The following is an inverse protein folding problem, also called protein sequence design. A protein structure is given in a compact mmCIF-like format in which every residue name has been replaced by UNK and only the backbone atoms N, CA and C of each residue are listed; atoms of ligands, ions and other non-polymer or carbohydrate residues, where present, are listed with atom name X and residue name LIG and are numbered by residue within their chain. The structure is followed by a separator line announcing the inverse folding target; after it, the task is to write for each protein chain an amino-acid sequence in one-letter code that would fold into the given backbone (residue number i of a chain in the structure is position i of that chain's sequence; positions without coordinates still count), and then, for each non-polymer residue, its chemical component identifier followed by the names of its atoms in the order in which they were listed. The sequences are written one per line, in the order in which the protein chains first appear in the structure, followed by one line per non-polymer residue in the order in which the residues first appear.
data_IF_046923383638
#
_entry.id   IF_046923383638
#
_cell.length_a   1.000
_cell.length_b   1.000
_cell.length_c   1.000
_cell.angle_alpha   90.00
_cell.angle_beta   90.00
_cell.angle_gamma   90.00
#
_symmetry.space_group_name_H-M   'P 1'
#
loop_
_entity.id
_entity.type
_entity.pdbx_description
1 polymer ?
#
# COMPACT_ATOMS: atom_id res chain seq x y z
N UNK A 1 21.88 2.82 19.84
CA UNK A 1 20.59 4.32 19.64
C UNK A 1 22.09 5.17 19.25
N UNK A 2 21.39 6.05 18.40
CA UNK A 2 21.82 7.07 18.19
C UNK A 2 21.49 8.02 19.32
N UNK A 3 22.87 8.95 20.02
CA UNK A 3 22.71 9.54 21.50
C UNK A 3 21.52 10.20 21.91
N UNK A 4 20.54 10.30 20.81
CA UNK A 4 19.58 11.70 21.14
C UNK A 4 17.89 11.35 21.51
N UNK A 5 17.26 11.15 22.03
CA UNK A 5 15.82 10.85 22.29
C UNK A 5 14.90 11.18 21.35
N UNK A 6 13.74 10.71 21.08
CA UNK A 6 12.85 10.94 20.03
C UNK A 6 12.20 12.80 20.59
N UNK A 7 11.94 12.76 21.71
CA UNK A 7 11.65 14.08 22.21
C UNK A 7 12.65 15.23 21.89
N UNK A 8 13.86 14.90 22.04
CA UNK A 8 14.71 16.22 21.69
C UNK A 8 14.72 15.97 20.59
N UNK A 9 14.87 14.90 19.56
CA UNK A 9 15.37 15.13 18.27
C UNK A 9 13.58 16.18 17.76
N UNK A 10 12.56 15.44 17.95
CA UNK A 10 11.09 16.28 17.41
C UNK A 10 11.41 17.84 17.59
N UNK A 11 11.37 18.31 19.18
CA UNK A 11 11.56 19.30 19.40
C UNK A 11 12.75 20.35 18.77
N UNK A 12 13.78 19.85 18.51
CA UNK A 12 15.05 20.26 17.76
C UNK A 12 14.44 20.93 16.40
N UNK A 13 14.26 19.23 15.83
CA UNK A 13 13.82 19.46 14.37
C UNK A 13 12.66 20.70 13.93
N UNK A 14 11.74 20.92 14.96
CA UNK A 14 10.55 21.87 14.82
C UNK A 14 10.92 23.15 15.24
N UNK A 15 12.39 23.59 15.72
CA UNK A 15 12.48 24.72 15.38
C UNK A 15 13.44 25.15 14.48
N UNK A 16 13.64 24.08 13.18
CA UNK A 16 14.30 24.03 11.98
C UNK A 16 13.17 24.31 10.82
N UNK A 17 12.10 23.44 10.90
CA UNK A 17 11.53 23.06 9.67
C UNK A 17 10.66 23.52 9.84
N UNK A 18 9.71 23.57 8.83
CA UNK A 18 7.75 23.89 8.78
C UNK A 18 7.20 22.50 8.65
N UNK A 19 7.69 21.61 8.80
CA UNK A 19 7.06 20.09 8.54
C UNK A 19 7.91 18.59 8.84
N UNK A 20 7.84 17.77 9.32
CA UNK A 20 8.77 16.80 9.49
C UNK A 20 8.14 15.64 8.79
N UNK A 21 8.69 15.04 7.69
CA UNK A 21 8.14 13.78 6.57
C UNK A 21 9.18 12.74 7.72
N UNK A 22 8.80 11.67 7.90
CA UNK A 22 9.15 10.57 8.22
C UNK A 22 8.91 8.95 7.64
N UNK A 23 9.68 8.62 6.97
CA UNK A 23 9.84 7.12 6.42
C UNK A 23 10.96 6.34 7.34
N UNK A 24 10.32 5.08 8.10
CA UNK A 24 10.87 3.60 8.57
C UNK A 24 10.47 2.61 8.18
N UNK A 25 11.36 1.75 7.38
CA UNK A 25 10.41 0.69 6.90
C UNK A 25 11.45 -1.04 7.53
N UNK A 26 11.25 -1.92 7.10
CA UNK A 26 11.59 -3.50 7.41
C UNK A 26 12.61 -3.62 8.28
N UNK A 27 13.65 -3.27 7.44
CA UNK A 27 15.61 -3.05 7.66
C UNK A 27 15.74 -2.55 9.30
N UNK A 28 14.88 -1.18 9.79
CA UNK A 28 14.98 0.14 10.05
C UNK A 28 14.28 -0.51 11.57
N UNK A 29 13.28 -1.62 11.51
CA UNK A 29 12.44 -1.84 12.95
C UNK A 29 13.12 -2.99 13.51
N UNK A 30 11.97 -3.62 14.72
CA UNK A 30 12.77 -4.92 15.06
C UNK A 30 11.39 -5.30 15.04
N UNK A 31 10.36 -5.10 15.14
CA UNK A 31 8.79 -5.32 15.28
C UNK A 31 7.66 -4.84 14.91
N UNK A 32 6.95 -5.36 14.14
CA UNK A 32 5.79 -4.90 13.19
C UNK A 32 4.69 -3.73 14.10
N UNK A 33 4.56 -2.86 13.92
CA UNK A 33 4.11 -1.26 14.62
C UNK A 33 4.39 -0.66 15.28
N UNK A 34 6.38 -0.94 15.38
CA UNK A 34 7.38 -0.23 15.48
C UNK A 34 7.73 1.23 15.35
N UNK A 35 7.32 1.05 13.99
CA UNK A 35 7.53 2.27 13.04
C UNK A 35 6.72 3.64 13.14
N UNK A 36 5.17 2.97 12.98
CA UNK A 36 4.01 3.80 13.45
C UNK A 36 3.84 3.81 14.95
N UNK A 37 4.66 3.55 16.18
CA UNK A 37 5.20 3.95 17.10
C UNK A 37 5.77 4.93 17.29
N UNK A 38 6.84 4.91 16.86
CA UNK A 38 7.92 5.90 16.60
C UNK A 38 7.13 7.11 15.99
N UNK A 39 6.44 7.13 14.82
CA UNK A 39 5.59 8.41 14.47
C UNK A 39 4.61 8.99 15.32
N UNK A 40 4.04 7.79 15.66
CA UNK A 40 3.41 8.93 17.16
C UNK A 40 4.16 9.71 18.22
N UNK A 41 5.15 9.10 18.45
CA UNK A 41 6.08 9.50 19.44
C UNK A 41 6.28 10.95 18.96
N UNK A 42 7.06 11.24 17.58
CA UNK A 42 7.48 12.34 16.96
C UNK A 42 6.44 13.25 17.14
N UNK A 43 4.88 12.95 16.67
CA UNK A 43 3.72 13.79 16.22
C UNK A 43 3.23 14.14 18.19
N UNK A 44 3.74 13.11 19.03
CA UNK A 44 3.49 14.02 20.11
C UNK A 44 4.52 14.78 21.06
N UNK A 45 5.30 15.24 20.30
CA UNK A 45 6.75 15.97 20.33
C UNK A 45 6.80 17.39 19.90
N UNK A 46 6.64 17.18 18.69
CA UNK A 46 6.86 18.19 17.26
C UNK A 46 5.69 19.40 17.58
N UNK A 47 6.18 20.14 17.46
CA UNK A 47 5.16 21.54 17.54
C UNK A 47 5.07 22.05 15.91
N UNK A 48 5.87 21.01 15.05
CA UNK A 48 4.98 21.43 13.57
C UNK A 48 4.70 19.96 13.05
N UNK A 49 3.96 19.95 11.68
CA UNK A 49 3.21 18.64 11.25
C UNK A 49 4.31 17.46 11.19
N UNK A 50 3.86 16.30 11.60
CA UNK A 50 4.83 15.22 11.29
C UNK A 50 3.38 14.38 10.04
N UNK A 51 4.67 13.91 8.97
CA UNK A 51 4.18 13.69 7.47
C UNK A 51 4.21 11.86 7.52
N UNK A 52 3.65 11.35 7.46
CA UNK A 52 3.64 9.49 6.94
C UNK A 52 4.43 9.86 6.04
N UNK A 53 5.79 9.26 5.92
CA UNK A 53 6.24 8.89 4.23
C UNK A 53 5.84 7.18 4.14
N UNK A 54 6.33 6.91 4.96
CA UNK A 54 6.09 5.63 4.92
C UNK A 54 6.66 4.24 6.04
N UNK A 55 5.11 4.11 6.74
CA UNK A 55 5.95 2.90 8.07
C UNK A 55 5.69 1.84 7.71
N UNK A 56 5.57 0.19 8.62
CA UNK A 56 5.43 -0.58 8.60
C UNK A 56 3.65 -1.07 8.31
N UNK A 57 3.13 -0.13 9.26
CA UNK A 57 2.25 -0.60 9.05
C UNK A 57 0.94 0.02 7.65
N UNK A 58 1.30 1.38 7.48
CA UNK A 58 0.63 2.51 6.62
C UNK A 58 1.51 3.02 5.43
N UNK A 59 0.96 3.59 4.34
CA UNK A 59 1.69 4.24 3.18
C UNK A 59 0.51 5.52 2.77
N UNK A 60 0.28 6.12 3.53
CA UNK A 60 -0.98 7.52 3.53
C UNK A 60 -0.86 7.85 2.22
N UNK A 61 0.55 7.97 1.67
CA UNK A 61 0.88 9.36 0.51
C UNK A 61 0.78 8.59 -1.08
N UNK A 62 0.91 6.98 -0.52
CA UNK A 62 0.63 5.79 -1.86
C UNK A 62 -0.63 5.82 -1.88
N UNK A 63 -1.44 5.24 -0.50
CA UNK A 63 -3.05 5.11 -0.98
C UNK A 63 -3.37 6.55 -1.44
N UNK A 64 -3.69 7.73 -1.23
CA UNK A 64 -3.96 8.72 -1.83
C UNK A 64 -3.56 8.58 -3.32
N UNK A 65 -2.20 8.15 -3.48
CA UNK A 65 -1.92 8.43 -5.07
C UNK A 65 -2.41 7.36 -5.78
N UNK A 66 -2.68 6.13 -5.68
CA UNK A 66 -3.61 4.95 -6.04
C UNK A 66 -4.96 5.41 -6.23
N UNK A 67 -5.68 5.90 -5.28
CA UNK A 67 -7.29 6.17 -5.96
C UNK A 67 -7.04 7.19 -6.46
N UNK A 68 -6.26 8.52 -6.49
CA UNK A 68 -6.39 9.35 -7.56
C UNK A 68 -6.09 8.81 -8.86
N UNK A 69 -5.17 7.91 -9.34
CA UNK A 69 -4.58 6.96 -10.10
C UNK A 69 -5.81 6.62 -10.91
N UNK A 70 -6.28 5.61 -10.09
CA UNK A 70 -7.69 4.96 -10.49
C UNK A 70 -8.95 5.54 -10.85
N UNK A 71 -9.12 6.67 -10.16
CA UNK A 71 -10.43 7.50 -10.47
C UNK A 71 -9.81 8.52 -11.60
N UNK A 72 -8.73 8.83 -12.17
CA UNK A 72 -8.47 9.41 -13.15
C UNK A 72 -8.52 8.03 -14.28
N UNK A 73 -7.81 7.00 -14.36
CA UNK A 73 -7.83 6.12 -15.46
C UNK A 73 -9.15 5.62 -15.69
N UNK A 74 -10.56 5.50 -14.71
CA UNK A 74 -11.94 5.34 -14.81
C UNK A 74 -12.74 6.29 -14.94
N UNK A 75 -12.29 7.40 -15.14
CA UNK A 75 -12.69 8.75 -15.64
C UNK A 75 -12.30 9.58 -16.83
N UNK A 76 -11.60 10.86 -16.62
CA UNK A 76 -11.25 11.43 -18.08
C UNK A 76 -9.68 11.78 -17.89
N UNK A 77 -9.03 10.98 -17.80
CA UNK A 77 -7.49 11.20 -17.49
C UNK A 77 -7.20 11.89 -16.96
N UNK A 78 -5.62 11.65 -16.31
CA UNK A 78 -4.63 12.79 -15.96
C UNK A 78 -5.09 14.24 -16.14
N UNK A 79 -4.95 15.13 -14.82
CA UNK A 79 -5.01 16.60 -14.87
C UNK A 79 -6.67 17.16 -15.14
N UNK A 80 -7.48 16.25 -15.61
CA UNK A 80 -8.86 16.39 -15.98
C UNK A 80 -9.64 16.87 -14.40
N UNK A 81 -10.84 16.88 -13.97
CA UNK A 81 -11.71 16.90 -12.80
C UNK A 81 -11.62 15.57 -12.28
N UNK A 82 -11.23 15.37 -10.82
CA UNK A 82 -10.78 14.23 -10.67
C UNK A 82 -12.34 13.73 -9.62
N UNK A 83 -13.13 12.79 -10.54
CA UNK A 83 -14.62 12.63 -9.87
C UNK A 83 -14.28 10.88 -9.57
N UNK A 84 -13.99 11.12 -7.96
CA UNK A 84 -13.70 9.75 -7.04
C UNK A 84 -14.99 9.02 -7.02
N UNK A 85 -16.36 9.09 -7.75
CA UNK A 85 -17.60 8.41 -7.80
C UNK A 85 -17.49 7.48 -8.75
N UNK A 86 -16.62 7.28 -9.69
CA UNK A 86 -16.46 6.42 -11.03
C UNK A 86 -15.75 5.27 -10.57
N UNK A 87 -15.25 5.11 -9.06
CA UNK A 87 -14.87 3.71 -8.29
C UNK A 87 -15.44 2.90 -8.01
N UNK A 88 -16.78 3.66 -7.35
CA UNK A 88 -17.61 3.19 -6.34
C UNK A 88 -18.76 1.76 -7.23
N UNK A 89 -18.53 0.62 -6.09
CA UNK A 89 -18.56 -0.60 -6.60
C UNK A 89 -17.86 -1.10 -7.99
N UNK A 90 -16.82 -0.82 -8.23
CA UNK A 90 -15.69 -1.51 -8.58
C UNK A 90 -15.05 -2.43 -7.95
N UNK A 91 -14.51 -3.60 -8.07
CA UNK A 91 -13.52 -4.59 -7.63
C UNK A 91 -11.81 -3.97 -7.41
N UNK A 92 -11.71 -3.91 -6.49
CA UNK A 92 -9.92 -3.92 -6.34
C UNK A 92 -9.55 -5.43 -5.65
N UNK A 93 -8.87 -6.07 -6.60
CA UNK A 93 -8.20 -7.41 -6.22
C UNK A 93 -6.74 -6.38 -6.01
N UNK A 94 -6.06 -7.22 -4.22
CA UNK A 94 -5.41 -7.25 -3.74
C UNK A 94 -4.66 -8.31 -3.83
N UNK A 95 -3.29 -8.76 -4.41
CA UNK A 95 -2.73 -10.37 -4.96
C UNK A 95 -1.63 -10.37 -4.46
N UNK A 96 -1.39 -11.35 -3.38
CA UNK A 96 -0.03 -11.26 -3.13
C UNK A 96 0.97 -11.69 -4.37
N UNK A 97 2.27 -11.58 -4.90
CA UNK A 97 2.99 -11.48 -5.84
C UNK A 97 4.53 -12.43 -5.39
N UNK A 98 4.69 -13.66 -5.54
CA UNK A 98 5.94 -13.88 -5.16
C UNK A 98 6.67 -13.39 -5.70
N UNK A 99 8.74 -13.47 -4.90
CA UNK A 99 9.32 -12.52 -4.97
C UNK A 99 10.35 -12.26 -4.08
N UNK A 100 11.65 -11.99 -4.63
CA UNK A 100 12.60 -11.91 -3.46
C UNK A 100 12.58 -10.66 -2.36
N UNK A 101 11.38 -9.28 -2.98
CA UNK A 101 11.50 -8.91 -2.28
C UNK A 101 10.71 -8.80 -1.03
N UNK A 102 10.99 -8.88 -0.01
CA UNK A 102 10.21 -9.06 1.83
C UNK A 102 10.08 -7.95 1.89
N UNK A 103 9.03 -7.34 1.83
CA UNK A 103 8.25 -6.25 1.96
C UNK A 103 7.49 -5.97 2.79
N UNK A 104 7.37 -4.52 3.59
CA UNK A 104 6.50 -4.39 4.94
C UNK A 104 4.99 -4.53 3.97
N UNK A 105 4.18 -4.64 4.97
CA UNK A 105 2.42 -4.75 4.83
C UNK A 105 2.02 -2.74 4.59
N UNK A 106 2.50 -2.57 4.53
CA UNK A 106 2.06 -0.72 4.40
C UNK A 106 1.20 -0.45 3.10
N UNK A 107 1.59 -0.79 2.23
CA UNK A 107 1.08 0.03 0.61
C UNK A 107 -0.12 -1.26 0.69
N UNK A 108 -0.48 -2.33 1.21
CA UNK A 108 -1.41 -3.21 0.63
C UNK A 108 -2.30 -3.19 1.24
N UNK A 109 -2.28 -2.67 2.98
CA UNK A 109 -2.58 -2.35 3.61
C UNK A 109 -3.59 -0.88 3.40
N UNK A 110 -2.74 -0.11 2.72
CA UNK A 110 -3.42 1.35 2.89
C UNK A 110 -4.28 0.72 1.88
N UNK A 111 -4.05 0.66 0.38
CA UNK A 111 -4.97 0.07 -0.61
C UNK A 111 -6.08 -0.49 -0.36
N UNK A 112 -6.10 -1.67 0.72
CA UNK A 112 -7.15 -1.73 1.20
C UNK A 112 -8.41 -0.99 2.18
N UNK A 113 -7.82 -0.15 2.75
CA UNK A 113 -8.27 0.68 3.90
C UNK A 113 -9.47 1.90 2.35
N UNK A 114 -7.94 2.35 1.71
CA UNK A 114 -8.47 3.79 1.05
C UNK A 114 -9.97 3.26 0.12
N UNK A 115 -9.75 2.13 -0.78
CA UNK A 115 -10.77 1.61 -1.77
C UNK A 115 -11.79 1.16 -1.25
N UNK A 116 -11.76 0.73 0.11
CA UNK A 116 -12.98 -0.02 0.65
C UNK A 116 -13.81 1.61 1.13
N UNK A 117 -12.90 2.68 1.53
CA UNK A 117 -13.60 3.50 1.83
C UNK A 117 -14.27 4.66 1.16
N UNK A 118 -13.51 4.56 -0.52
CA UNK A 118 -14.24 4.66 -1.47
C UNK A 118 -15.20 4.18 -1.78
N UNK A 119 -15.92 2.72 -1.35
CA UNK A 119 -16.94 2.33 -2.02
C UNK A 119 -16.69 1.06 -3.14
N UNK A 120 -15.42 0.55 -2.85
CA UNK A 120 -14.52 -0.62 -3.83
C UNK A 120 -15.22 -1.55 -3.10
N UNK A 121 -15.42 -2.53 -3.79
CA UNK A 121 -15.75 -4.47 -3.67
C UNK A 121 -14.13 -4.32 -3.51
N UNK A 122 -13.81 -5.30 -2.36
CA UNK A 122 -12.50 -5.48 -2.44
C UNK A 122 -12.46 -7.39 -2.05
N UNK A 123 -11.38 -7.43 -3.01
CA UNK A 123 -10.96 -9.21 -2.85
C UNK A 123 -9.46 -9.20 -2.11
N UNK A 124 -9.01 -9.55 -1.41
CA UNK A 124 -7.92 -9.93 -1.16
C UNK A 124 -7.07 -11.28 -0.70
N UNK A 125 -5.94 -11.69 -1.83
CA UNK A 125 -5.87 -13.28 -1.96
C UNK A 125 -4.44 -13.10 -1.98
N UNK A 126 -3.95 -14.42 -1.12
CA UNK A 126 -2.64 -14.28 -0.65
C UNK A 126 -2.63 -16.34 -0.02
N UNK A 127 -1.22 -16.27 -0.14
CA UNK A 127 -1.07 -17.95 0.15
C UNK A 127 -1.01 -18.26 1.55
N UNK A 128 -1.92 -19.25 2.34
CA UNK A 128 -1.66 -19.34 3.90
C UNK A 128 -0.28 -18.91 4.80
N UNK A 129 -0.46 -17.92 5.67
CA UNK A 129 -0.01 -17.31 6.38
C UNK A 129 1.09 -16.54 6.23
N UNK A 130 0.26 -15.99 5.17
CA UNK A 130 0.51 -14.36 4.70
C UNK A 130 -0.29 -13.40 5.17
N UNK A 131 -1.27 -13.82 6.14
CA UNK A 131 -2.56 -12.72 6.67
C UNK A 131 -1.56 -11.44 6.74
N UNK A 132 -2.13 -10.39 6.94
CA UNK A 132 -2.38 -9.26 7.12
C UNK A 132 -2.74 -8.71 8.29
N UNK A 133 -2.78 -7.12 9.17
CA UNK A 133 -3.20 -6.86 10.57
C UNK A 133 -4.26 -7.27 10.48
N UNK A 134 -5.01 -8.09 11.68
CA UNK A 134 -6.56 -8.12 11.74
C UNK A 134 -7.61 -6.86 11.90
N UNK A 135 -6.78 -5.95 12.52
CA UNK A 135 -7.85 -4.32 12.87
C UNK A 135 -7.39 -3.86 11.37
N UNK A 136 -6.84 -3.69 10.49
CA UNK A 136 -7.11 -3.38 9.26
C UNK A 136 -8.20 -4.20 8.57
N UNK A 137 -7.71 -5.62 8.20
CA UNK A 137 -8.56 -6.30 7.98
C UNK A 137 -10.44 -6.08 8.27
N UNK A 138 -10.39 -6.05 9.68
CA UNK A 138 -11.58 -5.68 10.16
C UNK A 138 -12.63 -4.23 10.05
N UNK A 139 -11.28 -3.16 10.11
CA UNK A 139 -11.76 -1.63 9.26
C UNK A 139 -11.92 -2.04 7.65
N UNK A 140 -11.76 -2.40 6.89
CA UNK A 140 -11.70 -2.70 5.62
C UNK A 140 -13.09 -3.09 5.43
N UNK A 141 -13.29 -4.49 6.43
CA UNK A 141 -14.66 -5.23 6.47
C UNK A 141 -15.81 -4.20 6.64
N UNK A 142 -15.27 -3.29 8.02
CA UNK A 142 -16.25 -1.93 8.35
C UNK A 142 -16.72 -1.06 7.12
N UNK A 143 -15.91 -0.71 6.35
CA UNK A 143 -16.01 0.51 5.04
C UNK A 143 -16.56 -0.41 4.40
N UNK A 144 -16.24 -1.53 3.81
CA UNK A 144 -17.42 -2.45 2.67
C UNK A 144 -18.96 -2.61 3.18
N UNK A 145 -19.24 -2.84 4.96
CA UNK A 145 -20.11 -2.77 4.92
C UNK A 145 -21.08 -1.31 5.14
N UNK A 146 -20.48 -0.65 5.65
CA UNK A 146 -20.71 1.00 5.38
C UNK A 146 -21.29 1.58 4.15
N UNK A 147 -21.03 0.94 3.25
CA UNK A 147 -20.66 1.64 1.79
C UNK A 147 -21.50 0.09 1.15
N UNK A 148 -22.38 -0.49 1.66
CA UNK A 148 -23.16 -1.49 0.99
C UNK A 148 -21.75 -2.39 -0.03
N UNK A 149 -20.93 -2.80 0.61
CA UNK A 149 -20.02 -3.40 -0.49
C UNK A 149 -19.61 -4.45 0.16
N UNK A 150 -18.56 -5.61 -0.73
CA UNK A 150 -18.36 -6.59 -0.25
C UNK A 150 -16.85 -6.75 0.18
N UNK A 151 -16.74 -7.33 1.03
CA UNK A 151 -14.52 -8.03 1.44
C UNK A 151 -14.46 -9.58 1.35
N UNK A 152 -13.87 -9.99 1.10
CA UNK A 152 -13.24 -11.26 0.48
C UNK A 152 -11.89 -11.58 0.50
N UNK A 153 -11.60 -12.44 1.74
CA UNK A 153 -10.36 -13.17 1.08
C UNK A 153 -10.44 -14.50 0.51
N UNK A 154 -9.36 -15.14 -0.10
CA UNK A 154 -8.96 -16.22 -0.91
C UNK A 154 -7.67 -16.35 -0.90
N UNK A 155 -7.56 -17.70 -0.83
CA UNK A 155 -6.50 -18.66 -0.41
C UNK A 155 -6.10 -18.97 -2.04
N UNK A 156 -6.35 -18.87 -3.56
CA UNK A 156 -6.28 -19.40 -4.32
C UNK A 156 -5.80 -18.42 -5.29
N UNK A 157 -4.68 -18.43 -6.00
CA UNK A 157 -4.23 -17.53 -6.68
C UNK A 157 -4.97 -17.43 -8.37
N UNK A 158 -5.76 -18.04 -8.51
CA UNK A 158 -7.14 -17.43 -9.96
C UNK A 158 -7.95 -16.70 -9.40
N UNK A 159 -8.76 -17.36 -8.44
CA UNK A 159 -10.37 -17.17 -8.35
C UNK A 159 -10.50 -15.39 -8.03
N UNK A 160 -9.49 -14.39 -7.34
CA UNK A 160 -9.42 -13.33 -6.94
C UNK A 160 -9.57 -12.64 -8.30
N UNK A 161 -9.60 -12.74 -9.63
CA UNK A 161 -9.30 -11.80 -10.74
C UNK A 161 -11.09 -12.09 -11.04
N UNK A 162 -11.73 -12.73 -11.21
CA UNK A 162 -12.50 -12.42 -11.60
C UNK A 162 -13.51 -11.82 -11.26
N UNK A 163 -14.07 -10.45 -11.93
CA UNK A 163 -14.46 -9.45 -11.76
C UNK A 163 -13.98 -8.17 -11.30
N UNK A 164 -12.95 -8.42 -11.19
CA UNK A 164 -11.56 -7.59 -11.06
C UNK A 164 -11.97 -6.11 -11.84
N UNK A 165 -11.42 -4.74 -11.56
CA UNK A 165 -11.82 -3.91 -11.84
C UNK A 165 -10.28 -3.13 -11.97
N UNK A 166 -9.93 -3.41 -10.81
CA UNK A 166 -8.26 -3.06 -10.20
C UNK A 166 -7.48 -3.96 -9.94
N UNK A 167 -6.17 -4.40 -10.27
CA UNK A 167 -5.38 -5.75 -9.73
C UNK A 167 -3.71 -5.02 -9.30
N UNK A 168 -3.88 -5.34 -8.22
CA UNK A 168 -2.57 -4.71 -7.48
C UNK A 168 -1.94 -6.05 -6.79
N UNK A 169 -1.00 -6.40 -7.42
CA UNK A 169 0.01 -7.23 -6.98
C UNK A 169 1.14 -6.84 -6.69
N UNK A 170 1.12 -7.42 -5.06
CA UNK A 170 2.82 -6.99 -4.98
C UNK A 170 2.80 -8.23 -3.62
N UNK A 171 4.37 -8.39 -3.78
CA UNK A 171 4.85 -9.35 -2.44
C UNK A 171 4.83 -8.90 -1.05
N UNK A 172 4.62 -9.03 -0.33
CA UNK A 172 4.46 -8.98 1.42
C UNK A 172 5.38 -10.00 1.94
N UNK A 173 6.00 -9.67 3.43
CA UNK A 173 6.56 -10.57 4.33
C UNK A 173 5.38 -10.89 4.88
N UNK A 174 5.57 -12.35 5.90
CA UNK A 174 4.60 -13.18 6.48
C UNK A 174 4.28 -12.26 7.78
N UNK A 175 3.06 -12.86 9.02
CA UNK A 175 3.08 -12.21 10.22
C UNK A 175 4.66 -12.86 10.92
N UNK A 176 5.60 -13.83 10.62
CA UNK A 176 6.61 -14.39 11.44
C UNK A 176 8.09 -13.52 10.94
N UNK A 177 7.68 -12.73 9.56
CA UNK A 177 9.04 -12.18 9.39
C UNK A 177 9.94 -11.57 10.69
N UNK A 178 9.23 -11.10 12.02
CA UNK A 178 10.37 -10.15 13.32
C UNK A 178 10.29 -11.40 14.42
N UNK A 179 11.40 -11.85 14.72
CA UNK A 179 11.57 -12.85 15.66
C UNK A 179 12.45 -12.19 16.44
N UNK A 180 12.50 -12.03 18.26
CA UNK A 180 13.60 -11.97 18.49
C UNK A 180 13.94 -10.41 18.50
N UNK A 181 13.25 -9.56 18.22
CA UNK A 181 13.97 -8.27 17.51
C UNK A 181 14.46 -8.36 16.31
N UNK A 182 14.47 -9.18 15.39
CA UNK A 182 15.31 -9.41 14.10
C UNK A 182 14.64 -9.56 13.02
N UNK A 183 14.65 -8.99 12.10
CA UNK A 183 13.63 -9.38 10.58
C UNK A 183 14.98 -10.17 9.73
N UNK A 184 14.33 -11.16 9.60
CA UNK A 184 14.14 -12.82 9.27
C UNK A 184 14.20 -12.57 8.25
N UNK A 185 14.73 -11.59 7.14
CA UNK A 185 14.54 -11.44 5.70
C UNK A 185 15.10 -12.55 4.89
N UNK A 186 16.03 -13.53 4.90
CA UNK A 186 16.35 -14.90 3.72
C UNK A 186 15.78 -15.35 3.82
N UNK A 187 14.61 -16.03 5.29
CA UNK A 187 13.73 -17.25 5.20
C UNK A 187 12.20 -16.82 4.50
N UNK A 188 12.77 -15.31 4.70
CA UNK A 188 11.28 -14.68 4.48
C UNK A 188 10.86 -15.27 2.32
N UNK A 189 12.49 -14.78 2.05
CA UNK A 189 12.51 -14.23 0.20
C UNK A 189 12.53 -16.32 0.54
N UNK A 190 13.55 -17.28 1.00
CA UNK A 190 13.68 -18.96 0.61
C UNK A 190 11.65 -19.12 0.57
N UNK A 191 11.09 -18.17 1.55
CA UNK A 191 9.54 -19.02 1.52
C UNK A 191 8.46 -18.91 0.78
N UNK A 192 8.49 -17.87 0.19
CA UNK A 192 8.16 -17.24 -1.32
C UNK A 192 7.89 -17.34 -2.29
N UNK A 193 9.42 -17.74 -2.62
CA UNK A 193 10.36 -18.64 -3.85
C UNK A 193 9.39 -19.43 -4.10
N UNK A 194 8.73 -20.34 -2.84
CA UNK A 194 8.04 -21.91 -2.67
C UNK A 194 6.66 -21.50 -3.61
N UNK A 195 5.98 -20.23 -3.91
CA UNK A 195 5.26 -20.32 -4.46
C UNK A 195 4.85 -19.51 -5.76
N UNK A 196 5.81 -19.72 -6.90
CA UNK A 196 5.50 -19.33 -7.99
C UNK A 196 4.34 -19.43 -9.01
N UNK A 197 3.37 -19.59 -8.76
CA UNK A 197 2.25 -19.80 -9.25
C UNK A 197 1.10 -18.20 -8.70
N UNK A 198 1.72 -17.74 -7.74
CA UNK A 198 1.44 -16.30 -7.65
C UNK A 198 2.05 -15.40 -8.33
N UNK A 199 2.18 -15.44 -9.62
CA UNK A 199 2.59 -14.35 -10.35
C UNK A 199 1.89 -13.52 -11.33
N UNK A 200 1.24 -12.43 -11.36
CA UNK A 200 0.57 -11.43 -12.27
C UNK A 200 0.84 -11.85 -13.60
N UNK A 201 -0.02 -12.47 -14.32
CA UNK A 201 0.63 -12.60 -15.86
C UNK A 201 -0.56 -12.38 -16.88
N UNK A 202 -0.28 -12.45 -18.19
CA UNK A 202 -1.67 -11.80 -19.09
C UNK A 202 -2.73 -12.94 -18.88
N UNK A 203 -2.22 -14.25 -18.67
CA UNK A 203 -3.57 -14.88 -18.34
C UNK A 203 -4.55 -15.11 -17.41
N UNK A 204 -4.30 -14.42 -16.10
CA UNK A 204 -4.95 -13.91 -14.99
C UNK A 204 -5.29 -12.65 -15.08
N UNK A 205 -4.95 -11.45 -15.88
CA UNK A 205 -5.28 -10.25 -16.47
C UNK A 205 -6.55 -10.63 -17.08
N UNK A 206 -6.76 -11.73 -18.09
CA UNK A 206 -7.66 -11.84 -19.26
C UNK A 206 -8.89 -12.11 -18.45
N UNK A 207 -8.97 -12.71 -17.03
CA UNK A 207 -9.81 -13.56 -16.11
C UNK A 207 -10.86 -11.92 -15.84
N UNK A 208 -9.96 -10.96 -16.05
CA UNK A 208 -10.40 -9.80 -15.18
C UNK A 208 -11.47 -9.16 -15.99
N UNK A 209 -12.24 -7.75 -15.38
CA UNK A 209 -13.25 -6.99 -16.32
C UNK A 209 -12.52 -5.83 -17.24
N UNK A 210 -11.95 -6.49 -17.39
CA UNK A 210 -10.73 -5.58 -18.41
C UNK A 210 -9.90 -4.64 -17.12
N UNK A 211 -9.45 -5.00 -16.16
CA UNK A 211 -8.81 -4.99 -15.35
C UNK A 211 -7.37 -3.71 -15.48
N UNK A 212 -7.41 -2.67 -14.72
CA UNK A 212 -5.79 -1.66 -14.79
C UNK A 212 -5.05 -2.98 -13.75
N UNK A 213 -3.25 -2.75 -14.46
CA UNK A 213 -2.83 -3.05 -13.32
C UNK A 213 -2.23 -1.88 -12.63
N UNK A 214 -2.31 -1.83 -11.51
CA UNK A 214 -1.60 -0.79 -10.41
C UNK A 214 0.10 -1.83 -9.38
N UNK A 215 0.24 -0.85 -9.06
CA UNK A 215 1.66 -1.13 -8.01
C UNK A 215 2.09 -0.18 -8.02
N UNK A 216 2.51 -0.01 -6.47
CA UNK A 216 3.25 1.31 -5.50
C UNK A 216 4.67 1.34 -5.96
N UNK A 217 5.35 0.56 -6.54
CA UNK A 217 7.52 0.41 -7.41
C UNK A 217 7.98 0.06 -5.88
N UNK A 218 9.16 -0.25 -6.10
CA UNK A 218 9.91 -0.94 -6.91
C UNK A 218 9.16 -2.34 -7.36
N UNK A 219 8.91 -2.48 -8.36
CA UNK A 219 8.31 -3.74 -8.96
C UNK A 219 9.74 -5.20 -9.24
N UNK A 220 8.91 -5.86 -8.55
CA UNK A 220 9.96 -7.47 -8.77
C UNK A 220 9.77 -7.91 -10.32
N UNK A 221 10.06 -8.19 -11.33
CA UNK A 221 9.35 -7.91 -12.50
C UNK A 221 10.13 -9.68 -12.88
N UNK A 222 9.39 -10.03 -13.46
CA UNK A 222 9.20 -11.69 -13.57
C UNK A 222 9.15 -12.60 -12.30
N UNK A 223 8.46 -11.92 -11.73
CA UNK A 223 8.12 -12.36 -9.96
C UNK A 223 6.75 -12.20 -9.63
N UNK A 224 6.49 -10.70 -9.26
CA UNK A 224 5.24 -10.11 -8.91
C UNK A 224 4.44 -10.20 -10.02
N UNK A 225 5.12 -9.72 -11.25
CA UNK A 225 4.27 -9.36 -12.44
C UNK A 225 5.18 -9.91 -13.63
N UNK A 226 4.45 -10.12 -15.17
CA UNK A 226 5.30 -10.48 -16.21
C UNK A 226 5.50 -9.15 -16.39
N UNK A 227 6.13 -8.77 -17.83
CA UNK A 227 6.71 -7.40 -18.41
C UNK A 227 5.62 -7.01 -18.84
N UNK A 228 4.79 -8.14 -20.12
CA UNK A 228 3.83 -7.52 -20.61
C UNK A 228 2.65 -6.91 -20.37
N UNK A 229 2.57 -7.39 -18.75
CA UNK A 229 1.25 -6.91 -17.57
C UNK A 229 1.93 -5.57 -17.09
N UNK A 230 3.18 -5.41 -16.61
CA UNK A 230 3.79 -4.15 -16.02
C UNK A 230 3.83 -3.23 -16.75
N UNK A 231 4.35 -3.40 -18.11
CA UNK A 231 4.21 -2.04 -19.33
C UNK A 231 3.52 -2.58 -20.08
N UNK A 232 2.04 -3.03 -19.63
CA UNK A 232 1.22 -3.25 -20.95
C UNK A 232 0.27 -2.36 -20.83
N UNK A 233 -0.31 -2.15 -22.01
CA UNK A 233 -1.38 -0.76 -22.05
C UNK A 233 -2.25 -0.31 -21.07
N UNK A 234 -2.76 -1.36 -20.06
CA UNK A 234 -3.30 -1.13 -18.83
C UNK A 234 -2.82 -1.31 -17.53
N UNK A 235 -1.30 -0.99 -17.79
CA UNK A 235 -0.59 -0.16 -16.48
C UNK A 235 -0.79 0.86 -16.41
N UNK A 236 -0.95 1.47 -14.99
CA UNK A 236 -1.40 2.98 -14.45
C UNK A 236 -0.41 3.11 -13.64
N UNK A 237 1.16 2.16 -13.44
CA UNK A 237 2.05 2.20 -12.62
C UNK A 237 2.76 3.58 -12.75
N UNK A 238 2.95 4.14 -13.87
CA UNK A 238 3.46 5.81 -13.89
C UNK A 238 2.59 6.54 -13.54
N UNK A 239 1.43 6.94 -13.67
CA UNK A 239 0.69 7.82 -13.46
C UNK A 239 0.48 7.37 -11.93
N UNK A 240 -0.09 6.76 -10.94
CA UNK A 240 0.08 6.46 -9.77
C UNK A 240 1.71 7.13 -9.54
N UNK A 241 2.61 6.31 -9.82
CA UNK A 241 3.85 6.90 -9.65
C UNK A 241 4.30 8.69 -9.60
N UNK A 242 3.55 9.53 -10.36
CA UNK A 242 3.40 10.82 -10.95
C UNK A 242 2.67 11.68 -9.58
N UNK A 243 1.81 10.66 -9.32
CA UNK A 243 0.37 11.08 -8.23
C UNK A 243 0.59 11.35 -6.89
N UNK A 244 2.02 10.91 -6.54
CA UNK A 244 2.74 10.69 -5.27
C UNK A 244 2.96 12.35 -5.33
N UNK A 245 3.57 12.73 -6.19
CA UNK A 245 3.70 14.40 -6.17
C UNK A 245 2.77 15.41 -5.96
N UNK A 246 1.50 14.97 -6.79
CA UNK A 246 0.22 15.57 -6.27
C UNK A 246 0.00 16.01 -4.87
N UNK A 247 -0.30 14.81 -4.80
CA UNK A 247 -0.75 14.36 -3.10
C UNK A 247 0.08 14.53 -2.09
N UNK A 248 1.35 14.44 -2.44
CA UNK A 248 2.43 14.75 -1.54
C UNK A 248 2.40 16.72 -0.93
N UNK A 249 2.35 17.31 -2.21
CA UNK A 249 2.35 18.55 -2.40
C UNK A 249 1.12 19.29 -1.80
N UNK A 250 -0.12 18.20 -2.19
CA UNK A 250 -1.66 19.07 -1.75
C UNK A 250 -1.35 18.89 0.50
N UNK A 251 -0.88 17.53 1.00
CA UNK A 251 -0.73 17.05 2.42
C UNK A 251 -0.22 18.52 2.78
N UNK A 252 1.24 18.74 1.68
CA UNK A 252 2.30 19.41 2.94
C UNK A 252 1.21 21.25 2.74
N UNK A 253 0.98 21.37 1.16
CA UNK A 253 -0.08 22.87 1.55
C UNK A 253 -0.93 23.02 2.53
N UNK A 254 -1.94 21.94 2.61
CA UNK A 254 -3.04 21.80 3.80
C UNK A 254 -2.46 22.03 5.13
N UNK A 255 -1.02 20.96 5.47
CA UNK A 255 -0.70 21.12 6.91
C UNK A 255 0.16 21.98 7.23
N UNK A 256 0.70 22.70 5.99
CA UNK A 256 2.34 23.44 6.70
C UNK A 256 2.24 24.61 6.21
N UNK A 257 0.71 25.20 5.66
CA UNK A 257 0.95 26.46 4.94
C UNK A 257 -0.06 27.62 6.20
N UNK A 258 0.05 27.26 6.97
CA UNK A 258 -0.45 28.20 8.31
C UNK A 258 0.44 28.67 9.20
N UNK A 259 1.72 28.96 8.86
CA UNK A 259 2.79 29.75 9.77
C UNK A 259 3.41 30.92 9.38
#
# INVERSE_FOLDING_TARGET
SAGETVEDAAKVMSRYAAGIGIRILEDQISAYGEGDALLREYAHWADVPVLSMAHDKFHPCQGLADIMGWAEWWGEGPGKTLDLSVLRGKKLLVTWGHGALARSWCSVQEALLIASRFGMDITLAYPEGYDLDPLVLEQTRANCRANGRSFTIVNDPYSGYEGAHVVYSRHWMSPEAYRNGTFHKQEEIERALRYPEWICDAARMARTENAIFTHPMPIDRGHEVTDEVASGPRSCIYDVAENRLHVQKAIMALTMGNW
#
